data_IF_875615131964
#
_entry.id   IF_875615131964
#
_cell.length_a   1.000
_cell.length_b   1.000
_cell.length_c   1.000
_cell.angle_alpha   90.00
_cell.angle_beta   90.00
_cell.angle_gamma   90.00
#
_symmetry.space_group_name_H-M   'P 1'
#
loop_
_entity.id
_entity.type
_entity.pdbx_description
1 polymer ?
#
# COMPACT_ATOMS: atom_id res chain seq x y z
N UNK A 1 -4.05 -15.37 5.00
CA UNK A 1 -3.11 -15.19 6.51
C UNK A 1 -1.87 -15.23 5.63
N UNK A 2 -0.38 -15.43 6.48
CA UNK A 2 0.60 -15.73 6.51
C UNK A 2 1.44 -16.56 5.86
N UNK A 3 0.89 -17.77 5.98
CA UNK A 3 0.67 -19.03 5.22
C UNK A 3 0.48 -18.90 3.96
N UNK A 4 -0.54 -18.63 3.77
CA UNK A 4 -1.47 -18.48 2.27
C UNK A 4 -0.84 -17.66 1.39
N UNK A 5 0.10 -16.00 1.89
CA UNK A 5 1.36 -15.20 1.10
C UNK A 5 2.18 -15.75 0.78
N UNK A 6 2.83 -16.49 2.09
CA UNK A 6 4.05 -17.15 1.47
C UNK A 6 4.33 -18.32 0.59
N UNK A 7 2.76 -18.84 -0.06
CA UNK A 7 2.48 -19.95 -0.63
C UNK A 7 2.49 -19.58 -2.19
N UNK A 8 1.44 -18.32 -2.30
CA UNK A 8 1.54 -17.87 -3.45
C UNK A 8 2.60 -16.79 -4.02
N UNK A 9 3.80 -16.57 -3.03
CA UNK A 9 5.36 -15.61 -3.50
C UNK A 9 5.96 -17.14 -3.74
N UNK A 10 6.07 -18.47 -3.03
CA UNK A 10 6.91 -18.93 -3.78
C UNK A 10 6.53 -19.87 -5.02
N UNK A 11 5.37 -19.85 -5.23
CA UNK A 11 4.57 -19.56 -6.58
C UNK A 11 5.14 -19.02 -7.49
N UNK A 12 4.98 -17.42 -7.04
CA UNK A 12 5.71 -16.59 -8.31
C UNK A 12 7.16 -16.95 -8.53
N UNK A 13 7.75 -17.08 -7.26
CA UNK A 13 9.16 -17.66 -7.91
C UNK A 13 9.42 -19.04 -9.00
N UNK A 14 9.12 -19.46 -8.64
CA UNK A 14 8.70 -20.68 -9.32
C UNK A 14 8.59 -20.29 -10.68
N UNK A 15 7.92 -19.79 -11.02
CA UNK A 15 7.16 -19.09 -12.61
C UNK A 15 8.15 -18.24 -13.25
N UNK A 16 9.04 -17.68 -12.64
CA UNK A 16 9.49 -16.53 -13.35
C UNK A 16 11.19 -17.30 -13.82
N UNK A 17 11.57 -18.76 -13.50
CA UNK A 17 12.48 -19.58 -13.66
C UNK A 17 12.88 -20.84 -14.18
N UNK A 18 11.28 -21.46 -14.45
CA UNK A 18 11.17 -22.80 -15.00
C UNK A 18 11.86 -23.79 -14.15
N UNK A 19 12.05 -23.77 -12.91
CA UNK A 19 12.36 -24.17 -11.75
C UNK A 19 13.89 -24.32 -11.03
N UNK A 20 14.45 -23.33 -11.97
CA UNK A 20 16.01 -23.06 -11.76
C UNK A 20 15.57 -21.39 -10.84
N UNK A 21 14.79 -21.14 -9.55
CA UNK A 21 14.97 -19.47 -9.46
C UNK A 21 16.49 -19.03 -8.73
N UNK A 22 17.06 -17.75 -9.60
CA UNK A 22 17.91 -16.91 -9.66
C UNK A 22 17.36 -16.10 -8.32
N UNK A 23 18.41 -16.46 -7.35
CA UNK A 23 17.59 -16.11 -6.26
C UNK A 23 18.95 -14.74 -5.16
N UNK A 24 18.65 -13.71 -4.77
CA UNK A 24 19.90 -12.75 -4.03
C UNK A 24 19.31 -12.44 -3.00
N UNK A 25 19.99 -12.64 -1.61
CA UNK A 25 19.82 -11.96 -0.75
C UNK A 25 20.19 -10.48 -0.63
N UNK A 26 19.09 -9.59 -0.64
CA UNK A 26 19.63 -8.14 -0.97
C UNK A 26 18.65 -7.40 0.49
N UNK A 27 18.81 -6.39 0.80
CA UNK A 27 18.62 -5.32 2.43
C UNK A 27 17.48 -4.43 1.13
N UNK A 28 16.34 -4.01 1.22
CA UNK A 28 15.32 -2.88 1.00
C UNK A 28 14.95 -2.04 1.93
N UNK A 29 16.08 -1.08 1.91
CA UNK A 29 16.41 -0.07 2.98
C UNK A 29 15.29 0.67 3.10
N UNK A 30 15.52 0.67 5.06
CA UNK A 30 14.12 2.20 4.92
C UNK A 30 13.68 3.43 4.19
N UNK A 31 12.45 3.33 4.53
CA UNK A 31 12.39 4.93 3.80
C UNK A 31 11.99 4.64 1.64
N UNK A 32 11.97 3.50 1.45
CA UNK A 32 11.56 2.99 0.07
C UNK A 32 10.18 3.24 -0.43
N UNK A 33 9.81 4.26 -1.11
CA UNK A 33 8.84 4.59 -1.92
C UNK A 33 7.90 3.60 -2.55
N UNK A 34 6.73 3.55 -2.50
CA UNK A 34 5.92 2.47 -3.70
C UNK A 34 4.80 2.35 -3.09
N UNK A 35 3.91 2.62 -4.77
CA UNK A 35 2.21 2.69 -4.79
C UNK A 35 1.69 1.16 -4.57
N UNK A 36 0.43 1.45 -3.79
CA UNK A 36 -0.26 0.34 -3.49
C UNK A 36 -1.60 0.67 -3.90
N UNK A 37 -2.50 -0.23 -3.99
CA UNK A 37 -3.84 -0.33 -4.60
C UNK A 37 -4.72 -1.07 -3.26
N UNK A 38 -5.87 -0.15 -2.82
CA UNK A 38 -7.08 -1.03 -1.62
C UNK A 38 -7.91 -2.06 -2.62
N UNK A 39 -7.68 -3.66 -1.93
CA UNK A 39 -8.43 -4.48 -2.57
C UNK A 39 -10.00 -4.50 -1.41
N UNK A 40 -9.97 -4.03 -0.52
CA UNK A 40 -11.31 -3.46 -0.07
C UNK A 40 -11.68 -1.98 0.10
N UNK A 41 -13.12 -2.38 -0.20
CA UNK A 41 -13.67 -0.60 0.27
C UNK A 41 -13.72 -0.20 1.14
N UNK A 42 -13.52 0.87 1.81
CA UNK A 42 -13.67 1.58 3.02
C UNK A 42 -14.45 2.76 2.82
N UNK A 43 -15.19 3.05 4.10
CA UNK A 43 -16.21 4.62 3.86
C UNK A 43 -16.34 4.57 5.58
N UNK A 44 -16.18 6.44 5.40
CA UNK A 44 -17.00 6.32 7.20
C UNK A 44 -18.16 6.25 7.75
N UNK A 45 -19.29 5.61 5.87
CA UNK A 45 -20.77 4.90 7.06
C UNK A 45 -20.08 3.30 7.53
N UNK A 46 -19.84 2.87 6.71
CA UNK A 46 -19.54 0.93 6.68
C UNK A 46 -17.71 1.09 7.66
N UNK A 47 -17.17 1.49 7.42
CA UNK A 47 -15.91 1.16 8.25
C UNK A 47 -16.06 1.34 10.19
N UNK A 48 -15.23 -0.04 10.57
CA UNK A 48 -15.15 0.43 11.99
C UNK A 48 -13.72 0.31 12.81
N UNK A 49 -13.18 0.83 13.44
CA UNK A 49 -12.07 1.38 14.03
C UNK A 49 -11.85 -0.53 14.52
N UNK A 50 -10.53 -0.90 13.78
CA UNK A 50 -10.00 -1.98 14.08
C UNK A 50 -9.90 -3.04 12.97
N UNK A 51 -11.05 -2.78 11.59
CA UNK A 51 -11.16 -3.27 10.89
C UNK A 51 -9.60 -3.65 9.95
N UNK A 52 -9.89 -4.69 9.47
CA UNK A 52 -9.12 -5.25 8.19
C UNK A 52 -9.03 -4.51 7.04
N UNK A 53 -7.64 -3.59 6.74
CA UNK A 53 -7.41 -3.12 5.47
C UNK A 53 -6.79 -4.03 4.49
N UNK A 54 -7.09 -4.28 3.50
CA UNK A 54 -6.64 -5.28 2.58
C UNK A 54 -6.06 -4.56 1.07
N UNK A 55 -4.72 -4.72 0.79
CA UNK A 55 -4.10 -3.97 -0.33
C UNK A 55 -3.22 -4.86 -0.79
N UNK A 56 -2.60 -4.27 -2.06
CA UNK A 56 -1.54 -5.23 -2.95
C UNK A 56 -0.73 -4.19 -3.02
N UNK A 57 0.65 -4.80 -3.99
CA UNK A 57 1.61 -3.99 -4.41
C UNK A 57 0.81 -3.26 -5.99
N UNK A 58 1.40 -2.30 -6.24
CA UNK A 58 0.48 -1.12 -7.64
C UNK A 58 1.51 -1.67 -8.78
N UNK A 59 2.75 -1.76 -8.35
CA UNK A 59 3.76 -2.06 -9.44
C UNK A 59 4.99 -3.13 -8.64
N UNK A 60 5.86 -3.35 -10.01
CA UNK A 60 7.24 -4.14 -9.04
C UNK A 60 8.03 -2.98 -8.49
N UNK A 61 9.02 -3.62 -7.55
CA UNK A 61 9.31 -3.08 -6.58
C UNK A 61 11.01 -3.81 -6.74
N UNK A 62 12.29 -2.87 -7.33
CA UNK A 62 13.34 -3.87 -7.48
C UNK A 62 14.46 -3.26 -6.48
N UNK A 63 15.65 -3.85 -6.37
CA UNK A 63 16.37 -3.09 -5.29
C UNK A 63 18.23 -4.05 -6.22
N UNK A 64 18.89 -3.13 -6.77
CA UNK A 64 20.09 -3.22 -7.71
C UNK A 64 19.25 -4.45 -8.72
N UNK A 65 17.87 -4.07 -9.29
CA UNK A 65 17.79 -5.40 -10.42
C UNK A 65 17.02 -6.25 -10.10
N UNK A 66 17.16 -6.54 -8.53
CA UNK A 66 16.27 -7.48 -7.84
C UNK A 66 15.37 -7.22 -7.42
N UNK A 67 14.08 -8.21 -8.10
CA UNK A 67 12.72 -8.03 -7.44
C UNK A 67 12.46 -8.76 -6.12
N UNK A 68 11.86 -7.15 -5.43
CA UNK A 68 11.49 -7.51 -3.79
C UNK A 68 10.60 -8.07 -3.77
N UNK A 69 9.46 -7.27 -4.39
CA UNK A 69 7.97 -6.83 -3.90
C UNK A 69 7.47 -6.87 -5.61
N UNK A 70 6.59 -7.72 -6.13
CA UNK A 70 5.96 -8.20 -7.47
C UNK A 70 4.60 -7.21 -7.32
N UNK A 71 4.62 -6.65 -8.47
CA UNK A 71 2.81 -6.52 -8.74
C UNK A 71 1.89 -7.37 -8.39
N UNK A 72 1.00 -6.69 -7.67
CA UNK A 72 -0.05 -7.83 -6.80
C UNK A 72 0.53 -8.11 -5.45
N UNK A 73 1.47 -8.27 -5.12
CA UNK A 73 1.96 -8.75 -3.75
C UNK A 73 0.55 -8.18 -2.57
N UNK A 74 0.42 -9.12 -1.73
CA UNK A 74 -0.63 -8.83 -0.72
C UNK A 74 -0.07 -7.59 0.51
N UNK A 75 -0.88 -7.20 1.21
CA UNK A 75 -0.86 -6.43 2.29
C UNK A 75 -1.94 -6.49 3.28
N UNK A 76 -1.64 -6.13 4.50
CA UNK A 76 -2.91 -5.84 5.89
C UNK A 76 -2.26 -4.64 6.06
N UNK A 77 -3.22 -3.67 6.41
CA UNK A 77 -3.61 -2.62 7.45
C UNK A 77 -4.63 -3.15 8.59
N UNK A 78 -4.91 -1.70 9.08
CA UNK A 78 -5.58 -1.50 10.25
C UNK A 78 -6.42 -0.61 10.26
N UNK A 79 -7.90 -0.30 9.99
CA UNK A 79 -8.67 0.64 10.39
C UNK A 79 -8.32 1.42 11.77
N UNK A 80 -7.51 2.86 11.42
CA UNK A 80 -7.19 3.54 13.12
C UNK A 80 -8.18 3.85 13.57
N UNK A 81 -8.55 4.52 13.08
CA UNK A 81 -9.61 5.59 13.41
C UNK A 81 -10.93 6.11 12.49
N UNK A 82 -11.95 6.34 12.30
CA UNK A 82 -13.29 6.81 11.53
C UNK A 82 -13.65 8.17 12.43
N UNK A 83 -13.56 8.67 11.67
CA UNK A 83 -14.33 10.35 11.84
C UNK A 83 -15.72 10.66 11.34
N UNK A 84 -16.89 11.07 11.51
CA UNK A 84 -17.38 11.07 10.88
C UNK A 84 -18.39 12.37 10.35
N UNK A 85 -18.64 12.05 9.66
CA UNK A 85 -19.17 13.86 8.92
C UNK A 85 -19.65 14.84 10.05
N UNK A 86 -19.31 15.85 10.45
CA UNK A 86 -19.72 16.46 11.63
C UNK A 86 -20.86 17.76 10.71
N UNK A 87 -21.48 18.38 11.74
CA UNK A 87 -23.06 19.27 11.67
C UNK A 87 -22.41 20.50 10.66
N UNK A 88 -21.28 20.74 10.72
CA UNK A 88 -20.95 22.27 10.01
C UNK A 88 -20.33 21.90 8.81
N UNK A 89 -20.45 20.55 7.77
CA UNK A 89 -19.83 20.86 6.48
C UNK A 89 -18.65 20.14 6.99
N UNK A 90 -18.26 20.00 7.88
CA UNK A 90 -16.81 19.02 8.03
C UNK A 90 -17.26 17.42 7.42
N UNK A 91 -16.16 17.39 6.54
CA UNK A 91 -16.09 16.08 5.62
C UNK A 91 -15.77 14.94 6.92
N UNK A 92 -15.81 14.07 6.75
CA UNK A 92 -15.38 12.20 7.34
C UNK A 92 -13.99 11.88 6.98
N UNK A 93 -13.75 11.39 7.84
CA UNK A 93 -11.98 10.96 7.64
C UNK A 93 -11.80 9.19 7.77
N UNK A 94 -11.08 9.15 7.45
CA UNK A 94 -10.61 7.17 7.85
C UNK A 94 -8.98 7.85 8.14
N UNK A 95 -8.67 6.99 9.15
CA UNK A 95 -7.08 6.77 9.24
C UNK A 95 -7.15 5.33 9.50
N UNK A 96 -5.90 5.35 8.55
CA UNK A 96 -5.61 3.42 8.38
C UNK A 96 -3.72 3.18 8.80
N UNK A 97 -3.81 2.61 9.70
CA UNK A 97 -2.49 2.16 9.72
C UNK A 97 -1.96 0.70 9.04
N UNK A 98 -1.01 1.18 7.96
CA UNK A 98 -0.57 0.11 7.31
C UNK A 98 0.48 -0.57 8.10
N UNK A 99 0.61 -2.06 7.96
CA UNK A 99 0.46 -2.81 8.85
C UNK A 99 2.29 -3.55 8.14
N UNK A 100 1.93 -4.54 6.97
CA UNK A 100 2.95 -4.93 6.53
C UNK A 100 2.58 -5.75 5.40
N UNK A 101 3.63 -6.08 3.94
CA UNK A 101 2.70 -6.28 2.69
C UNK A 101 3.87 -7.57 2.47
N UNK A 102 3.45 -8.77 1.84
CA UNK A 102 4.03 -10.06 1.71
C UNK A 102 5.45 -9.58 0.85
N UNK A 103 6.61 -9.28 0.82
CA UNK A 103 7.66 -9.40 -0.45
C UNK A 103 7.79 -10.95 -1.16
N UNK A 104 8.66 -10.98 -2.34
CA UNK A 104 8.42 -11.73 -3.27
C UNK A 104 8.64 -13.55 -2.70
N UNK A 105 9.65 -12.99 -1.55
CA UNK A 105 9.64 -14.33 -0.86
C UNK A 105 8.74 -14.65 0.50
N UNK A 106 7.56 -14.08 0.48
CA UNK A 106 7.06 -13.91 1.39
C UNK A 106 7.41 -13.03 3.00
N UNK A 107 8.14 -12.77 3.39
CA UNK A 107 9.23 -12.14 4.05
C UNK A 107 7.90 -10.91 4.06
N UNK A 108 7.59 -10.50 5.50
CA UNK A 108 6.83 -9.52 5.83
C UNK A 108 7.71 -8.42 5.99
N UNK A 109 7.20 -7.38 4.94
CA UNK A 109 7.66 -5.95 4.70
C UNK A 109 7.34 -4.88 5.66
N UNK A 110 7.40 -4.41 6.81
CA UNK A 110 6.62 -3.37 7.41
C UNK A 110 6.51 -2.40 6.85
N UNK A 111 5.66 -1.45 6.32
CA UNK A 111 5.16 -0.41 5.93
C UNK A 111 4.66 0.50 6.78
N UNK A 112 4.72 1.34 6.13
CA UNK A 112 3.91 2.63 7.18
C UNK A 112 3.62 4.30 6.08
N UNK A 113 3.08 5.11 6.73
CA UNK A 113 2.62 6.31 5.55
C UNK A 113 3.49 7.37 6.11
N UNK A 114 5.00 7.91 5.72
CA UNK A 114 5.81 8.69 6.42
C UNK A 114 5.96 9.80 5.34
N UNK A 115 7.04 10.50 5.64
CA UNK A 115 6.97 12.20 5.02
C UNK A 115 7.05 11.92 3.62
N UNK A 116 8.01 10.73 2.79
CA UNK A 116 8.30 10.92 1.60
C UNK A 116 7.27 10.09 1.13
N UNK A 117 6.57 9.15 1.33
CA UNK A 117 5.13 8.89 0.67
C UNK A 117 4.05 9.98 0.89
N UNK A 118 4.05 10.84 1.26
CA UNK A 118 3.10 11.81 1.14
C UNK A 118 3.67 12.65 0.36
N UNK A 119 4.95 13.15 0.34
CA UNK A 119 5.69 14.21 -0.75
C UNK A 119 5.50 13.50 -1.83
N UNK A 120 5.36 11.89 -2.22
CA UNK A 120 5.20 11.09 -3.42
C UNK A 120 4.06 11.58 -4.05
N UNK A 121 2.96 11.32 -2.81
CA UNK A 121 1.40 11.64 -3.40
C UNK A 121 1.34 13.02 -3.83
N UNK A 122 1.87 14.36 -3.66
CA UNK A 122 1.57 15.12 -3.34
C UNK A 122 2.33 15.55 -4.34
N UNK A 123 3.09 15.12 -4.63
CA UNK A 123 3.66 15.37 -6.24
C UNK A 123 3.09 15.34 -7.55
N UNK A 124 2.12 14.18 -7.40
CA UNK A 124 2.06 13.55 -8.63
C UNK A 124 0.13 14.17 -8.77
N UNK A 125 -0.73 14.66 -7.37
CA UNK A 125 -1.46 14.96 -7.25
C UNK A 125 -1.91 16.96 -7.98
N UNK A 126 -0.35 17.35 -7.49
CA UNK A 126 0.12 18.70 -7.76
C UNK A 126 -0.22 19.59 -6.80
N UNK A 127 -0.11 20.61 -7.11
CA UNK A 127 0.07 22.21 -6.07
C UNK A 127 -0.97 22.38 -5.44
N UNK A 128 -2.14 22.06 -5.76
CA UNK A 128 -3.22 22.53 -6.05
C UNK A 128 -4.53 22.00 -4.69
N UNK A 129 -3.69 21.43 -4.07
CA UNK A 129 -4.23 21.14 -2.61
C UNK A 129 -5.07 19.46 -2.51
N UNK A 130 -6.01 19.40 -1.66
CA UNK A 130 -6.80 18.34 -1.67
C UNK A 130 -7.87 18.09 -2.40
N UNK A 131 -8.45 16.88 -2.51
CA UNK A 131 -9.49 16.62 -3.94
C UNK A 131 -8.99 17.33 -5.30
N UNK A 132 -8.07 16.98 -5.89
CA UNK A 132 -7.58 17.29 -7.35
C UNK A 132 -7.86 15.97 -8.02
N UNK A 133 -8.61 15.55 -9.22
CA UNK A 133 -8.34 14.83 -10.15
C UNK A 133 -8.44 13.14 -9.16
N UNK A 134 -9.41 13.35 -8.26
CA UNK A 134 -10.08 12.40 -7.62
C UNK A 134 -9.14 11.84 -6.42
N UNK A 135 -7.82 12.42 -6.27
CA UNK A 135 -7.37 12.42 -5.07
C UNK A 135 -7.80 12.97 -3.56
N UNK A 136 -8.00 12.58 -2.30
CA UNK A 136 -8.41 13.48 -1.12
C UNK A 136 -7.22 13.00 -0.09
N UNK A 137 -7.32 13.79 0.71
CA UNK A 137 -6.36 13.81 2.05
C UNK A 137 -6.84 13.23 3.21
N UNK A 138 -6.39 11.81 3.34
CA UNK A 138 -7.51 10.91 4.64
C UNK A 138 -6.37 10.86 6.05
N UNK A 139 -6.76 12.42 6.32
CA UNK A 139 -5.93 12.73 7.45
C UNK A 139 -4.30 12.65 7.63
N UNK A 140 -3.46 11.66 8.56
CA UNK A 140 -2.01 11.30 8.40
C UNK A 140 -1.52 10.34 7.42
N UNK A 141 -2.61 9.79 6.60
CA UNK A 141 -2.51 8.93 5.64
C UNK A 141 -1.83 9.39 4.58
N UNK A 142 -2.63 10.75 4.49
CA UNK A 142 -1.83 11.04 3.18
C UNK A 142 -2.89 11.24 2.13
N UNK A 143 -2.68 11.23 0.69
CA UNK A 143 -3.54 11.53 -0.34
C UNK A 143 -3.94 9.69 -1.14
N UNK A 144 -4.97 9.49 -1.26
CA UNK A 144 -5.07 8.22 -2.36
C UNK A 144 -6.30 8.79 -3.21
N UNK A 145 -5.79 8.04 -4.52
CA UNK A 145 -6.05 8.75 -5.52
C UNK A 145 -7.63 7.66 -5.91
N UNK A 146 -8.56 8.29 -6.61
CA UNK A 146 -9.75 7.57 -6.49
C UNK A 146 -10.81 7.59 -5.29
N UNK A 147 -10.34 7.85 -4.22
CA UNK A 147 -11.43 8.17 -3.19
C UNK A 147 -12.30 9.24 -3.56
N UNK A 148 -13.77 9.42 -2.78
CA UNK A 148 -14.62 10.61 -3.61
C UNK A 148 -15.44 11.09 -1.95
N UNK A 149 -15.44 12.13 -2.00
CA UNK A 149 -16.60 12.59 -1.13
C UNK A 149 -18.03 12.90 -1.38
N UNK A 150 -19.12 11.94 -1.01
CA UNK A 150 -20.57 11.91 -1.38
C UNK A 150 -21.33 12.68 -0.09
N UNK A 151 -22.09 13.89 -0.30
CA UNK A 151 -21.97 14.48 1.03
C UNK A 151 -21.08 15.00 1.78
N UNK A 152 -20.83 14.56 2.87
CA UNK A 152 -19.69 14.73 3.71
C UNK A 152 -18.45 13.49 3.78
N UNK A 153 -19.80 12.10 3.39
CA UNK A 153 -19.23 10.69 3.22
C UNK A 153 -17.71 10.77 2.64
N UNK A 154 -16.76 10.33 3.23
CA UNK A 154 -15.62 10.26 2.38
C UNK A 154 -15.95 8.50 1.76
N UNK A 155 -15.61 7.88 0.60
CA UNK A 155 -15.29 6.33 0.33
C UNK A 155 -14.12 6.40 -0.09
N UNK A 156 -13.49 5.31 -0.28
CA UNK A 156 -12.20 4.90 -0.51
C UNK A 156 -12.77 3.36 -1.45
N UNK A 157 -13.05 3.05 -2.87
CA UNK A 157 -13.35 1.85 -3.63
C UNK A 157 -12.69 1.25 -3.75
N UNK A 158 -12.62 -0.12 -4.34
CA UNK A 158 -11.66 -1.31 -4.43
C UNK A 158 -10.96 0.16 -6.08
N UNK A 159 -9.65 -0.45 -5.90
CA UNK A 159 -8.43 -0.01 -6.87
C UNK A 159 -7.96 1.14 -6.83
N UNK A 160 -8.74 2.08 -5.79
CA UNK A 160 -7.73 3.58 -5.17
C UNK A 160 -6.14 3.06 -4.97
N UNK A 161 -5.68 4.29 -5.47
CA UNK A 161 -4.25 3.85 -4.79
C UNK A 161 -3.48 5.01 -3.96
N UNK A 162 -2.25 4.73 -3.38
CA UNK A 162 -1.96 5.35 -2.78
C UNK A 162 -0.45 5.24 -2.45
N UNK A 163 0.98 5.98 -2.19
CA UNK A 163 1.67 5.46 -1.34
C UNK A 163 1.95 5.15 -0.05
N UNK A 164 2.98 4.28 -0.27
CA UNK A 164 3.61 3.88 1.39
C UNK A 164 4.86 3.86 0.81
N UNK A 165 5.39 3.33 2.22
CA UNK A 165 6.58 3.75 2.66
C UNK A 165 7.61 2.19 3.53
N UNK A 166 8.77 1.65 2.96
CA UNK A 166 9.06 0.94 4.51
C UNK A 166 9.13 1.80 5.49
N UNK A 167 8.80 0.71 6.74
CA UNK A 167 9.11 1.21 8.09
C UNK A 167 10.77 1.33 8.65
N UNK A 168 11.61 -0.22 8.20
CA UNK A 168 12.76 -0.31 8.65
C UNK A 168 13.41 -1.27 7.09
N UNK A 169 14.47 -1.51 7.74
CA UNK A 169 15.27 -1.93 6.60
C UNK A 169 14.89 -3.34 6.50
N UNK A 170 14.42 -4.00 5.42
CA UNK A 170 14.15 -5.55 5.41
C UNK A 170 15.10 -6.27 4.94
N UNK A 171 15.67 -7.75 4.93
CA UNK A 171 16.62 -8.64 4.46
C UNK A 171 15.48 -9.26 3.88
N UNK A 172 15.62 -9.86 2.38
CA UNK A 172 14.90 -11.19 2.05
C UNK A 172 15.99 -11.39 0.44
N UNK A 173 14.98 -12.48 0.33
CA UNK A 173 15.67 -12.83 -0.80
C UNK A 173 14.19 -12.58 -2.16
N UNK A 174 15.42 -11.79 -3.13
CA UNK A 174 14.55 -11.28 -4.16
C UNK A 174 14.71 -11.92 -5.39
N UNK A 175 14.21 -11.96 -6.42
CA UNK A 175 14.60 -13.10 -7.92
C UNK A 175 15.61 -11.92 -8.97
N UNK A 176 16.56 -12.68 -9.19
CA UNK A 176 17.25 -11.82 -10.57
C UNK A 176 16.60 -11.88 -11.28
N UNK A 177 16.46 -10.08 -11.60
CA UNK A 177 15.80 -9.95 -13.53
C UNK A 177 16.88 -10.00 -14.34
N UNK A 178 16.64 -10.98 -15.24
CA UNK A 178 17.29 -11.76 -16.58
C UNK A 178 16.43 -11.44 -17.58
N UNK A 179 16.97 -10.79 -18.71
CA UNK A 179 16.63 -9.92 -19.84
C UNK A 179 16.42 -11.10 -20.62
#
# INVERSE_FOLDING_TARGET
GSLSGRLESLLKLASYTDGNVPVQQVVLPKDSVFKIAFTSELSTKMSRKGDVVHFKAADNLYVNDVLVLPKGATGVGEVKKVVQPGIFGKDGRIDIDFTYIYGVDGTKIHVTVGELAKQKAESIAGAAGAAIGGMIILGPVGLVGGAFVKGNSVTIPVGCETFVQTAEDTSLQGVVYQE
#
